data_IF_575422226827
#
_entry.id   IF_575422226827
#
_cell.length_a   1.000
_cell.length_b   1.000
_cell.length_c   1.000
_cell.angle_alpha   90.00
_cell.angle_beta   90.00
_cell.angle_gamma   90.00
#
_symmetry.space_group_name_H-M   'P 1'
#
loop_
_entity.id
_entity.type
_entity.pdbx_description
1 polymer ?
#
# COMPACT_ATOMS: atom_id res chain seq x y z
N UNK A 1 4.29 69.47 41.73
CA UNK A 1 3.08 68.60 41.89
C UNK A 1 2.40 68.48 41.00
N UNK A 2 1.59 67.62 39.55
CA UNK A 2 0.68 67.97 38.96
C UNK A 2 -0.44 67.49 39.52
N UNK A 3 -1.21 67.50 39.30
CA UNK A 3 -2.73 67.17 40.34
C UNK A 3 -3.15 66.23 39.66
N UNK A 4 -3.38 65.07 40.59
CA UNK A 4 -3.79 63.74 39.57
C UNK A 4 -5.72 63.90 39.02
N UNK A 5 -5.74 63.99 38.21
CA UNK A 5 -6.94 64.35 38.18
C UNK A 5 -8.01 63.15 37.85
N UNK A 6 -8.74 63.16 38.67
CA UNK A 6 -9.78 61.89 39.18
C UNK A 6 -10.91 61.42 37.91
N UNK A 7 -10.59 60.61 37.55
CA UNK A 7 -11.60 59.65 36.77
C UNK A 7 -12.86 59.94 36.91
N UNK A 8 -13.68 60.26 36.07
CA UNK A 8 -15.02 60.43 36.43
C UNK A 8 -15.93 58.76 35.43
N UNK A 9 -17.29 59.33 36.45
CA UNK A 9 -17.85 57.56 35.77
C UNK A 9 -17.71 57.67 34.31
N UNK A 10 -17.79 58.38 33.62
CA UNK A 10 -18.04 58.26 32.24
C UNK A 10 -16.78 57.57 31.82
N UNK A 11 -15.62 58.25 32.43
CA UNK A 11 -14.43 57.57 31.95
C UNK A 11 -13.83 55.77 31.83
N UNK A 12 -14.68 55.65 33.70
CA UNK A 12 -14.35 54.55 34.05
C UNK A 12 -15.30 53.60 33.30
N UNK A 13 -16.12 54.00 32.30
CA UNK A 13 -17.29 53.14 31.86
C UNK A 13 -16.94 53.68 30.48
N UNK A 14 -16.32 54.22 30.12
CA UNK A 14 -15.70 53.75 28.36
C UNK A 14 -14.30 53.07 29.08
N UNK A 15 -13.65 53.17 29.43
CA UNK A 15 -12.50 52.34 29.52
C UNK A 15 -12.89 50.50 29.73
N UNK A 16 -14.13 49.91 30.54
CA UNK A 16 -14.35 48.83 30.64
C UNK A 16 -14.70 48.38 29.51
N UNK A 17 -15.76 49.49 28.72
CA UNK A 17 -16.22 48.84 27.06
C UNK A 17 -15.10 48.99 26.25
N UNK A 18 -13.64 49.39 26.16
CA UNK A 18 -12.67 49.17 25.13
C UNK A 18 -11.53 47.62 26.17
N UNK A 19 -11.61 47.65 26.94
CA UNK A 19 -11.17 46.59 27.61
C UNK A 19 -12.46 45.26 27.01
N UNK A 20 -13.36 45.20 27.17
CA UNK A 20 -14.08 44.42 26.79
C UNK A 20 -14.00 44.32 25.35
N UNK A 21 -14.15 44.93 24.51
CA UNK A 21 -13.74 45.11 22.50
C UNK A 21 -12.57 44.30 22.57
N UNK A 22 -11.63 44.79 23.37
CA UNK A 22 -10.34 44.05 23.52
C UNK A 22 -9.99 42.49 23.67
N UNK A 23 -11.06 42.63 24.65
CA UNK A 23 -11.02 40.77 24.96
C UNK A 23 -11.64 40.21 24.36
N UNK A 24 -12.94 40.65 23.83
CA UNK A 24 -13.49 39.91 22.70
C UNK A 24 -12.86 39.62 21.15
N UNK A 25 -12.04 41.12 20.70
CA UNK A 25 -10.99 40.51 19.47
C UNK A 25 -10.04 39.65 19.60
N UNK A 26 -9.65 39.65 20.85
CA UNK A 26 -8.58 38.40 21.67
C UNK A 26 -8.86 36.88 21.47
N UNK A 27 -10.35 37.13 21.86
CA UNK A 27 -10.59 35.51 22.06
C UNK A 27 -11.29 35.07 20.29
N UNK A 28 -11.94 36.11 19.69
CA UNK A 28 -12.14 35.90 18.21
C UNK A 28 -10.95 35.78 16.89
N UNK A 29 -9.45 36.17 17.74
CA UNK A 29 -8.40 35.63 17.30
C UNK A 29 -7.76 34.54 17.20
N UNK A 30 -7.72 34.20 18.40
CA UNK A 30 -7.97 33.06 19.15
C UNK A 30 -8.27 31.38 18.78
N UNK A 31 -9.83 32.07 18.39
CA UNK A 31 -10.35 31.26 18.27
C UNK A 31 -9.97 31.01 16.67
N UNK A 32 -10.15 32.04 15.98
CA UNK A 32 -9.68 31.92 14.44
C UNK A 32 -8.30 31.00 14.27
N UNK A 33 -7.43 31.74 15.28
CA UNK A 33 -6.16 31.05 15.22
C UNK A 33 -6.27 29.06 15.55
N UNK A 34 -7.18 28.67 16.11
CA UNK A 34 -7.06 27.36 16.66
C UNK A 34 -7.90 26.69 15.58
N UNK A 35 -8.89 27.26 14.47
CA UNK A 35 -9.57 26.62 13.54
C UNK A 35 -8.62 26.38 12.22
N UNK A 36 -7.55 27.74 12.27
CA UNK A 36 -6.70 27.39 11.48
C UNK A 36 -5.96 26.01 11.58
N UNK A 37 -4.62 26.32 12.78
CA UNK A 37 -4.27 25.48 13.24
C UNK A 37 -4.85 23.54 13.10
N UNK A 38 -6.24 23.83 13.37
CA UNK A 38 -6.48 22.33 13.41
C UNK A 38 -7.01 21.82 11.90
N UNK A 39 -7.73 22.73 10.92
CA UNK A 39 -7.48 22.41 9.74
C UNK A 39 -5.60 21.93 9.43
N UNK A 40 -4.53 22.70 9.37
CA UNK A 40 -3.70 22.39 9.01
C UNK A 40 -3.19 21.36 9.64
N UNK A 41 -3.38 20.53 11.03
CA UNK A 41 -2.94 19.36 11.09
C UNK A 41 -3.97 18.11 10.21
N UNK A 42 -5.43 18.38 10.27
CA UNK A 42 -5.95 17.31 9.93
C UNK A 42 -5.53 17.21 8.24
N UNK A 43 -4.78 18.50 7.44
CA UNK A 43 -4.60 18.19 6.42
C UNK A 43 -2.93 17.54 6.19
N UNK A 44 -2.37 17.93 7.60
CA UNK A 44 -1.01 16.61 7.60
C UNK A 44 -1.14 15.05 7.23
N UNK A 45 -2.46 14.96 8.63
CA UNK A 45 -2.71 14.00 8.79
C UNK A 45 -3.20 13.02 7.42
N UNK A 46 -4.24 13.87 7.17
CA UNK A 46 -4.56 13.36 5.17
C UNK A 46 -3.78 12.83 4.88
N UNK A 47 -2.32 13.92 4.70
CA UNK A 47 -0.95 13.59 3.60
C UNK A 47 -0.06 12.91 4.00
N UNK A 48 -0.02 12.70 5.53
CA UNK A 48 1.28 11.45 5.60
C UNK A 48 0.01 10.33 5.51
N UNK A 49 -1.06 10.10 5.96
CA UNK A 49 -1.49 8.79 5.24
C UNK A 49 -1.90 8.58 3.95
N UNK A 50 -1.96 9.74 3.20
CA UNK A 50 -1.78 8.86 1.57
C UNK A 50 -0.82 8.40 1.29
N UNK A 51 0.53 9.55 1.84
CA UNK A 51 2.14 9.02 1.47
C UNK A 51 2.15 7.59 2.31
N UNK A 52 1.81 7.21 3.45
CA UNK A 52 2.25 5.59 4.07
C UNK A 52 1.47 5.12 3.08
N UNK A 53 0.22 5.18 2.74
CA UNK A 53 -0.69 4.19 1.59
C UNK A 53 0.61 4.16 0.27
N UNK A 54 0.99 5.57 -0.26
CA UNK A 54 1.06 5.35 -1.70
C UNK A 54 2.43 4.13 -1.33
N UNK A 55 3.36 4.54 -0.24
CA UNK A 55 4.90 3.53 0.17
C UNK A 55 4.33 2.21 0.08
N UNK A 56 3.05 2.24 0.87
CA UNK A 56 2.88 0.35 1.13
C UNK A 56 2.64 -0.04 -0.13
N UNK A 57 2.07 0.40 -1.35
CA UNK A 57 1.89 0.04 -2.95
C UNK A 57 2.79 0.13 -3.74
N UNK A 58 3.98 1.26 -3.71
CA UNK A 58 4.84 1.64 -4.68
C UNK A 58 5.99 1.32 -3.87
N UNK A 59 6.74 1.57 -2.50
CA UNK A 59 7.75 1.35 -2.20
C UNK A 59 8.44 -0.13 -2.41
N UNK A 60 9.62 -0.15 -2.23
CA UNK A 60 10.39 -1.46 -1.94
C UNK A 60 9.74 -2.49 -1.16
N UNK A 61 9.34 -3.70 -1.26
CA UNK A 61 8.82 -4.52 -0.21
C UNK A 61 10.01 -5.39 0.36
N UNK A 62 10.62 -5.99 -0.63
CA UNK A 62 12.58 -6.66 -0.40
C UNK A 62 13.27 -6.35 -1.44
N UNK A 63 14.70 -6.86 -1.13
CA UNK A 63 15.40 -6.70 -1.90
C UNK A 63 16.40 -7.51 -2.37
N UNK A 64 16.33 -8.17 -3.51
CA UNK A 64 17.18 -9.71 -4.01
C UNK A 64 18.40 -8.96 -4.87
N UNK A 65 19.50 -9.05 -4.15
CA UNK A 65 20.49 -8.42 -5.15
C UNK A 65 20.81 -6.80 -4.84
N UNK A 66 20.54 -6.69 -5.79
CA UNK A 66 21.01 -5.38 -6.35
C UNK A 66 19.26 -4.35 -6.50
N UNK A 67 18.61 -5.63 -6.52
CA UNK A 67 16.95 -4.98 -6.95
C UNK A 67 15.90 -4.95 -5.81
N UNK A 68 15.33 -3.84 -6.01
CA UNK A 68 14.45 -3.57 -4.87
C UNK A 68 13.16 -4.02 -5.67
N UNK A 69 12.16 -4.87 -5.02
CA UNK A 69 11.16 -5.67 -5.15
C UNK A 69 10.04 -4.66 -5.09
N UNK A 70 8.99 -4.58 -5.51
CA UNK A 70 7.84 -3.90 -4.89
C UNK A 70 6.58 -4.96 -4.75
N UNK A 71 5.74 -4.89 -3.71
CA UNK A 71 4.41 -5.61 -2.94
C UNK A 71 4.01 -6.84 -3.72
N UNK A 72 3.41 -5.70 -5.41
CA UNK A 72 2.68 -6.20 -6.42
C UNK A 72 3.51 -7.27 -7.09
N UNK A 73 5.17 -7.15 -7.12
CA UNK A 73 5.55 -8.01 -7.71
C UNK A 73 6.15 -9.39 -7.08
N UNK A 74 6.49 -9.10 -5.52
CA UNK A 74 6.66 -10.08 -4.88
C UNK A 74 5.05 -11.35 -4.62
N UNK A 75 4.06 -10.58 -4.16
CA UNK A 75 2.85 -11.01 -4.74
C UNK A 75 2.30 -12.01 -6.10
N UNK A 76 2.77 -11.26 -6.74
CA UNK A 76 2.66 -12.24 -8.36
C UNK A 76 3.82 -13.94 -7.93
N UNK A 77 4.95 -13.67 -7.57
CA UNK A 77 5.47 -14.72 -8.09
C UNK A 77 5.37 -15.37 -6.25
N UNK A 78 4.72 -14.63 -5.19
CA UNK A 78 3.94 -15.98 -4.22
C UNK A 78 2.99 -16.75 -4.74
N UNK A 79 1.93 -16.08 -5.24
CA UNK A 79 0.57 -16.69 -5.65
C UNK A 79 0.59 -17.55 -6.87
N UNK A 80 1.64 -16.91 -7.33
CA UNK A 80 2.14 -17.64 -8.70
C UNK A 80 2.36 -19.51 -8.15
N UNK A 81 3.64 -19.34 -7.16
CA UNK A 81 3.52 -20.29 -6.41
C UNK A 81 2.73 -21.21 -5.43
N UNK A 82 1.64 -20.84 -4.76
CA UNK A 82 1.07 -21.05 -4.19
C UNK A 82 -0.12 -21.83 -5.17
N UNK A 83 -0.52 -21.37 -6.33
CA UNK A 83 -1.64 -21.72 -7.12
C UNK A 83 -0.94 -22.98 -8.07
N UNK A 84 0.51 -23.06 -8.67
CA UNK A 84 0.97 -24.07 -8.86
C UNK A 84 1.15 -25.09 -7.84
N UNK A 85 1.69 -25.03 -7.06
CA UNK A 85 1.59 -25.84 -5.91
C UNK A 85 -0.26 -26.52 -5.84
N UNK A 86 -1.16 -25.96 -5.27
CA UNK A 86 -2.27 -26.40 -5.64
C UNK A 86 -2.83 -26.75 -6.68
N UNK A 87 -2.98 -26.38 -7.76
CA UNK A 87 -2.64 -27.01 -9.07
C UNK A 87 -2.25 -28.37 -9.55
N UNK A 88 -1.29 -28.66 -8.53
CA UNK A 88 -0.19 -30.19 -8.94
C UNK A 88 -0.72 -30.91 -7.89
N UNK A 89 -0.86 -30.60 -7.04
CA UNK A 89 -1.07 -31.82 -5.72
C UNK A 89 -2.76 -31.39 -5.58
N UNK A 90 -3.84 -30.69 -6.25
CA UNK A 90 -5.04 -30.75 -5.49
C UNK A 90 -5.55 -31.50 -4.59
N UNK A 91 -6.32 -32.50 -4.89
CA UNK A 91 -7.36 -33.06 -3.79
C UNK A 91 -6.19 -33.80 -2.85
N UNK A 92 -4.87 -33.55 -3.14
CA UNK A 92 -3.73 -34.13 -2.27
C UNK A 92 -3.54 -32.95 -1.39
N UNK A 93 -3.90 -32.05 -1.16
CA UNK A 93 -3.29 -30.87 -0.61
C UNK A 93 -3.48 -31.36 1.07
N UNK A 94 -4.50 -32.06 1.36
CA UNK A 94 -4.47 -32.41 2.86
C UNK A 94 -3.85 -33.13 3.05
N UNK A 95 -3.05 -34.13 2.11
CA UNK A 95 -2.31 -34.83 3.23
C UNK A 95 -0.65 -34.44 3.53
N UNK A 96 -0.41 -33.00 2.69
CA UNK A 96 0.32 -31.93 3.26
C UNK A 96 -0.13 -31.04 4.21
N UNK A 97 -1.09 -31.29 4.99
CA UNK A 97 -2.09 -30.51 5.86
C UNK A 97 -1.79 -28.91 5.09
N UNK A 98 -2.10 -28.82 3.88
CA UNK A 98 -2.35 -27.36 3.37
C UNK A 98 -3.89 -27.54 2.95
N UNK A 99 -4.45 -26.90 3.83
CA UNK A 99 -6.26 -25.59 3.52
C UNK A 99 -5.81 -24.29 2.94
N UNK A 100 -5.87 -24.40 1.43
CA UNK A 100 -5.68 -23.23 0.66
C UNK A 100 -6.84 -21.80 0.91
N UNK A 101 -8.11 -22.38 2.04
CA UNK A 101 -9.37 -21.77 2.87
C UNK A 101 -9.21 -21.03 3.83
N UNK A 102 -7.68 -21.35 4.42
CA UNK A 102 -7.42 -20.93 5.50
C UNK A 102 -6.28 -20.63 5.59
N UNK A 103 -6.01 -19.69 6.66
CA UNK A 103 -4.55 -18.50 6.83
C UNK A 103 -3.46 -19.53 6.88
N UNK A 104 -2.48 -19.19 5.72
CA UNK A 104 -1.21 -20.14 5.68
C UNK A 104 0.04 -19.81 6.36
N UNK A 105 0.13 -18.62 7.35
CA UNK A 105 0.89 -18.04 8.74
C UNK A 105 0.57 -19.40 9.58
N UNK A 106 -0.50 -19.81 9.58
CA UNK A 106 -1.24 -20.75 10.99
C UNK A 106 -1.04 -21.95 10.84
N UNK A 107 -0.93 -22.45 9.77
CA UNK A 107 -1.13 -24.24 9.47
C UNK A 107 0.82 -24.35 9.30
N UNK A 108 1.24 -25.39 9.45
CA UNK A 108 2.91 -25.99 9.76
C UNK A 108 2.96 -26.33 8.80
N UNK A 109 3.97 -26.26 7.86
CA UNK A 109 5.01 -26.52 6.98
C UNK A 109 5.77 -28.19 7.42
N UNK A 110 6.56 -27.31 8.52
CA UNK A 110 7.60 -28.40 8.90
C UNK A 110 7.75 -27.95 10.94
N UNK A 111 8.45 -28.47 10.87
CA UNK A 111 9.05 -28.18 12.36
C UNK A 111 9.11 -26.40 13.09
N UNK A 112 9.73 -25.91 11.89
CA UNK A 112 9.94 -24.68 11.69
C UNK A 112 9.65 -23.59 11.20
N UNK A 113 8.67 -23.94 9.62
CA UNK A 113 7.92 -23.21 9.19
C UNK A 113 6.39 -23.49 8.74
N UNK A 114 6.12 -21.98 8.31
CA UNK A 114 4.66 -22.10 8.48
C UNK A 114 4.45 -22.62 6.69
N UNK A 115 3.28 -22.90 6.27
CA UNK A 115 3.16 -23.11 4.33
C UNK A 115 3.20 -21.62 3.79
N UNK A 116 3.00 -19.73 4.93
CA UNK A 116 3.15 -19.01 4.28
C UNK A 116 4.53 -19.04 3.98
N UNK A 117 5.27 -19.24 4.99
CA UNK A 117 6.74 -19.25 5.18
C UNK A 117 7.38 -19.91 3.44
N UNK A 118 6.99 -20.96 3.74
CA UNK A 118 7.00 -21.69 2.56
C UNK A 118 6.99 -20.99 0.94
N UNK A 119 5.50 -20.58 1.07
CA UNK A 119 5.65 -19.98 -0.61
C UNK A 119 6.38 -18.50 -0.37
N UNK A 120 6.87 -17.78 0.73
CA UNK A 120 7.43 -16.73 0.61
C UNK A 120 8.74 -17.16 0.29
N UNK A 121 9.65 -18.33 0.64
CA UNK A 121 10.79 -18.67 0.73
C UNK A 121 10.85 -18.93 -1.45
N UNK A 122 9.82 -19.73 -1.74
CA UNK A 122 9.59 -19.84 -3.25
C UNK A 122 9.69 -18.32 -3.92
N UNK A 123 8.85 -17.48 -4.00
CA UNK A 123 8.55 -16.85 -4.51
C UNK A 123 10.24 -15.88 -3.99
N UNK A 124 10.57 -15.65 -3.21
CA UNK A 124 12.10 -15.02 -3.54
C UNK A 124 12.96 -16.17 -3.95
N UNK A 125 13.04 -17.67 -4.03
CA UNK A 125 13.79 -17.98 -5.05
C UNK A 125 13.58 -18.03 -6.29
N UNK A 126 12.13 -17.70 -6.75
CA UNK A 126 11.93 -17.62 -8.22
C UNK A 126 12.59 -16.43 -8.38
N UNK A 127 12.28 -14.98 -7.82
CA UNK A 127 12.98 -13.62 -7.90
C UNK A 127 14.02 -13.64 -7.98
N UNK A 128 15.34 -14.39 -7.68
CA UNK A 128 16.48 -14.49 -7.64
C UNK A 128 17.15 -15.07 -9.02
N UNK A 129 16.34 -16.13 -9.37
CA UNK A 129 16.31 -16.88 -10.71
C UNK A 129 15.89 -15.47 -11.72
N UNK A 130 15.35 -15.13 -12.06
CA UNK A 130 14.71 -14.26 -12.90
C UNK A 130 15.70 -13.01 -12.60
N UNK A 131 16.27 -12.38 -11.70
CA UNK A 131 16.75 -11.34 -12.10
C UNK A 131 18.20 -11.67 -12.37
N UNK A 132 18.62 -12.96 -11.68
CA UNK A 132 20.09 -13.63 -12.51
C UNK A 132 19.87 -13.75 -13.74
N UNK A 133 19.25 -14.39 -14.31
CA UNK A 133 18.84 -14.17 -15.74
C UNK A 133 18.73 -13.27 -16.46
N UNK A 134 18.02 -12.38 -15.96
CA UNK A 134 17.73 -10.85 -16.42
C UNK A 134 18.84 -9.81 -16.67
N UNK A 135 20.05 -10.08 -15.17
CA UNK A 135 21.08 -9.21 -15.60
C UNK A 135 21.91 -9.88 -16.44
N UNK A 136 22.37 -11.62 -16.62
CA UNK A 136 22.83 -12.41 -17.61
C UNK A 136 22.56 -11.84 -18.99
N UNK A 137 20.85 -11.42 -19.23
CA UNK A 137 20.76 -11.38 -20.72
C UNK A 137 21.09 -10.23 -21.42
N UNK A 138 21.26 -8.85 -20.35
CA UNK A 138 21.22 -7.52 -20.18
C UNK A 138 22.98 -7.39 -20.69
N UNK A 139 23.70 -7.93 -20.10
CA UNK A 139 25.22 -8.17 -19.58
C UNK A 139 25.67 -8.52 -21.22
N UNK A 140 24.88 -9.36 -21.56
CA UNK A 140 25.32 -10.35 -23.12
C UNK A 140 24.25 -9.36 -24.09
N UNK A 141 23.75 -8.44 -24.28
CA UNK A 141 22.77 -7.60 -24.81
C UNK A 141 21.87 -8.03 -25.26
N UNK A 142 21.46 -9.04 -25.10
CA UNK A 142 20.23 -9.72 -25.46
C UNK A 142 19.20 -9.58 -25.50
N UNK A 143 18.09 -9.03 -26.23
CA UNK A 143 16.76 -8.52 -26.57
C UNK A 143 15.47 -9.15 -26.89
N UNK A 144 14.37 -9.48 -26.23
CA UNK A 144 13.40 -10.24 -26.19
C UNK A 144 12.03 -9.41 -26.26
N UNK A 145 11.66 -9.27 -27.59
CA UNK A 145 9.88 -8.32 -27.61
C UNK A 145 9.17 -10.14 -26.82
N UNK A 146 8.87 -9.37 -25.48
CA UNK A 146 7.50 -10.34 -24.95
C UNK A 146 5.97 -9.68 -25.30
N UNK A 147 5.84 -8.61 -26.22
CA UNK A 147 4.83 -8.47 -26.56
C UNK A 147 3.50 -9.49 -27.24
N UNK A 148 4.01 -10.35 -28.27
CA UNK A 148 3.11 -11.51 -28.45
C UNK A 148 2.86 -12.09 -27.27
N UNK A 149 3.56 -12.37 -26.06
CA UNK A 149 3.55 -13.41 -25.18
C UNK A 149 2.57 -12.83 -24.21
N UNK A 150 2.99 -11.75 -23.68
CA UNK A 150 1.86 -10.67 -22.98
C UNK A 150 0.15 -10.66 -23.42
N UNK A 151 0.05 -10.60 -24.82
CA UNK A 151 -1.39 -10.24 -25.48
C UNK A 151 -1.94 -12.05 -25.32
N UNK A 152 -0.96 -12.82 -25.56
CA UNK A 152 -2.02 -14.06 -25.26
C UNK A 152 -2.37 -14.31 -23.54
N UNK A 153 -1.37 -13.78 -23.06
CA UNK A 153 -1.63 -13.93 -21.26
C UNK A 153 -2.86 -12.70 -21.66
N UNK A 154 -3.18 -11.81 -21.65
CA UNK A 154 -4.08 -10.90 -21.83
C UNK A 154 -5.23 -11.84 -22.13
N UNK A 155 -5.42 -12.11 -23.37
CA UNK A 155 -6.59 -13.20 -23.92
C UNK A 155 -6.69 -14.24 -23.24
N UNK A 156 -6.08 -14.51 -22.09
CA UNK A 156 -6.24 -15.79 -21.38
C UNK A 156 -6.85 -15.58 -20.54
N UNK A 157 -6.76 -14.23 -19.42
CA UNK A 157 -6.90 -13.95 -18.57
C UNK A 157 -8.53 -13.23 -18.74
N UNK A 158 -8.43 -12.62 -19.96
CA UNK A 158 -9.70 -12.12 -20.07
C UNK A 158 -10.92 -13.33 -20.54
N UNK A 159 -10.51 -14.16 -21.03
CA UNK A 159 -11.59 -15.37 -21.34
C UNK A 159 -11.90 -16.73 -19.94
N UNK A 160 -10.83 -16.29 -19.07
CA UNK A 160 -11.09 -17.20 -17.43
C UNK A 160 -12.25 -16.20 -16.77
N UNK A 161 -11.75 -14.60 -16.96
CA UNK A 161 -12.95 -13.53 -15.95
C UNK A 161 -13.94 -13.91 -16.57
N UNK A 162 -14.61 -13.87 -18.15
CA UNK A 162 -15.55 -14.01 -18.86
C UNK A 162 -16.53 -15.24 -18.04
N UNK A 163 -15.89 -16.64 -18.28
CA UNK A 163 -16.36 -17.68 -17.57
C UNK A 163 -16.85 -17.99 -16.55
N UNK A 164 -15.85 -17.08 -15.14
CA UNK A 164 -16.39 -16.44 -13.99
C UNK A 164 -17.54 -15.26 -13.29
N UNK A 165 -17.43 -14.38 -14.55
CA UNK A 165 -18.26 -13.75 -14.72
C UNK A 165 -17.98 -12.30 -14.16
N UNK A 166 -16.33 -12.03 -14.41
CA UNK A 166 -16.11 -10.82 -13.09
C UNK A 166 -15.11 -10.27 -14.37
N UNK A 167 -14.32 -8.83 -13.59
CA UNK A 167 -13.48 -8.14 -14.53
C UNK A 167 -12.63 -8.95 -14.49
N UNK A 168 -11.62 -8.91 -15.77
CA UNK A 168 -10.22 -8.94 -15.99
C UNK A 168 -9.11 -8.81 -14.74
N UNK A 169 -9.46 -7.54 -13.76
CA UNK A 169 -9.09 -7.38 -12.67
C UNK A 169 -9.36 -7.92 -11.80
N UNK A 170 -10.33 -8.33 -11.36
CA UNK A 170 -11.15 -9.04 -10.84
C UNK A 170 -10.45 -10.58 -10.58
N UNK A 171 -10.57 -10.83 -11.64
CA UNK A 171 -9.80 -12.14 -11.85
C UNK A 171 -8.14 -12.36 -11.23
N UNK A 172 -7.37 -11.50 -11.90
CA UNK A 172 -6.12 -10.67 -11.74
C UNK A 172 -6.02 -10.80 -10.02
N UNK A 173 -7.15 -9.78 -9.25
CA UNK A 173 -6.80 -9.57 -7.73
C UNK A 173 -7.07 -11.09 -7.06
N UNK A 174 -8.05 -12.11 -7.36
CA UNK A 174 -8.10 -13.48 -6.92
C UNK A 174 -7.43 -14.52 -7.42
N UNK A 175 -6.17 -14.17 -8.18
CA UNK A 175 -5.10 -15.31 -8.64
C UNK A 175 -3.51 -14.41 -8.53
N UNK A 176 -3.17 -13.25 -8.25
CA UNK A 176 -2.06 -12.94 -8.14
C UNK A 176 -1.91 -11.97 -6.73
N UNK A 177 -3.07 -11.87 -5.77
CA UNK A 177 -3.23 -11.10 -4.77
C UNK A 177 -3.98 -9.69 -5.19
N UNK A 178 -4.35 -8.96 -3.78
CA UNK A 178 -5.36 -7.81 -4.09
C UNK A 178 -5.20 -7.06 -4.80
N UNK A 179 -3.57 -6.49 -4.65
CA UNK A 179 -3.41 -5.24 -5.18
C UNK A 179 -3.38 -5.39 -6.66
N UNK A 180 -3.16 -6.62 -7.35
CA UNK A 180 -3.38 -7.15 -9.10
C UNK A 180 -3.99 -6.59 -9.80
N UNK A 181 -3.28 -5.76 -10.86
CA UNK A 181 -4.18 -5.62 -11.94
C UNK A 181 -3.80 -6.01 -13.18
N UNK A 182 -4.73 -6.21 -14.13
CA UNK A 182 -3.99 -6.84 -15.80
C UNK A 182 -2.62 -6.24 -16.20
N UNK A 183 -3.12 -4.52 -16.20
CA UNK A 183 -1.58 -3.83 -16.41
C UNK A 183 -1.04 -3.65 -15.40
N UNK A 184 -0.84 -4.55 -13.90
CA UNK A 184 0.19 -4.06 -12.85
C UNK A 184 0.63 -4.99 -13.10
N UNK A 185 0.65 -6.49 -13.22
CA UNK A 185 1.33 -7.43 -13.80
C UNK A 185 1.62 -7.79 -14.97
N UNK A 186 1.86 -6.61 -15.72
CA UNK A 186 2.52 -6.58 -17.10
C UNK A 186 3.89 -6.70 -17.40
N UNK A 187 5.23 -6.37 -16.05
CA UNK A 187 6.06 -6.37 -16.32
C UNK A 187 6.85 -7.42 -15.44
N UNK A 188 5.89 -8.24 -15.34
CA UNK A 188 6.72 -9.76 -14.28
C UNK A 188 6.01 -10.64 -15.19
#
# INVERSE_FOLDING_TARGET
>A
TKPEKKMTKYDLKMQRRQEEEKKAKKEKTIIKTGCILAVIICVCIAAWKFYDNYQEKHGPYITVGDHEIQKAEFDYYYYSSLNSFASTYGSYLSYFGLDTSKPLDQQQYSDTMTWDDYFQQQAVNQLKNVYALTDEANEKGFEYDASSDYDDMVTSIQSYAQQQGVSADEYCKSVFGSDATLEGIKPY
#
